data_IF_587533740643
#
_entry.id   IF_587533740643
#
_cell.length_a   1.000
_cell.length_b   1.000
_cell.length_c   1.000
_cell.angle_alpha   90.00
_cell.angle_beta   90.00
_cell.angle_gamma   90.00
#
_symmetry.space_group_name_H-M   'P 1'
#
loop_
_entity.id
_entity.type
_entity.pdbx_description
1 polymer ?
#
# COMPACT_ATOMS: atom_id res chain seq x y z
N UNK A 1 12.98 -5.59 13.18
CA UNK A 1 12.35 -7.03 13.21
C UNK A 1 11.14 -6.26 13.01
N UNK A 2 10.40 -6.82 12.12
CA UNK A 2 8.64 -6.67 11.95
C UNK A 2 8.12 -7.12 12.96
N UNK A 3 7.53 -6.37 14.16
CA UNK A 3 6.87 -7.13 15.76
C UNK A 3 5.65 -6.39 15.74
N UNK A 4 5.22 -5.72 14.36
CA UNK A 4 3.28 -5.50 14.36
C UNK A 4 2.32 -6.31 13.77
N UNK A 5 1.45 -5.91 13.93
CA UNK A 5 -0.30 -7.23 13.77
C UNK A 5 0.29 -7.10 12.23
N UNK A 6 -0.42 -7.99 11.39
CA UNK A 6 -0.51 -7.48 9.90
C UNK A 6 -1.43 -6.62 9.28
N UNK A 7 -1.73 -6.52 8.22
CA UNK A 7 -2.79 -5.62 7.64
C UNK A 7 -3.61 -6.60 7.44
N UNK A 8 -5.23 -6.88 7.69
CA UNK A 8 -6.13 -7.46 7.56
C UNK A 8 -6.10 -8.10 6.27
N UNK A 9 -6.57 -9.11 5.33
CA UNK A 9 -7.01 -9.38 3.99
C UNK A 9 -8.37 -8.62 3.67
N UNK A 10 -9.43 -8.37 4.81
CA UNK A 10 -9.88 -7.38 4.16
C UNK A 10 -10.59 -6.27 5.69
N UNK A 11 -10.20 -5.24 4.93
CA UNK A 11 -9.95 -4.22 5.68
C UNK A 11 -11.50 -4.17 5.26
N UNK A 12 -12.60 -3.61 6.62
CA UNK A 12 -14.10 -3.38 6.17
C UNK A 12 -14.58 -1.89 6.90
N UNK A 13 -13.43 -1.84 7.67
CA UNK A 13 -13.86 0.16 8.54
C UNK A 13 -12.27 0.18 8.69
N UNK A 14 -12.39 1.98 8.99
CA UNK A 14 -11.11 2.46 9.59
C UNK A 14 -11.74 3.03 10.89
N UNK A 15 -10.70 3.10 11.79
CA UNK A 15 -10.39 3.27 13.33
C UNK A 15 -10.03 4.57 12.89
N UNK A 16 -10.41 5.57 14.04
CA UNK A 16 -9.59 7.38 14.12
C UNK A 16 -8.12 6.79 13.38
N UNK A 17 -8.00 7.97 12.44
CA UNK A 17 -6.09 7.90 11.58
C UNK A 17 -5.89 7.10 11.21
N UNK A 18 -6.53 6.09 10.84
CA UNK A 18 -6.46 5.36 9.78
C UNK A 18 -6.22 5.53 8.37
N UNK A 19 -5.87 5.26 7.46
CA UNK A 19 -5.81 5.65 6.41
C UNK A 19 -5.20 4.25 5.31
N UNK A 20 -6.66 3.62 4.23
CA UNK A 20 -6.28 2.77 3.61
C UNK A 20 -5.72 2.94 2.84
N UNK A 21 -4.50 2.39 2.55
CA UNK A 21 -3.15 2.86 1.16
C UNK A 21 -3.72 1.28 0.17
N UNK A 22 -4.06 1.72 -1.38
CA UNK A 22 -4.66 1.06 -2.45
C UNK A 22 -3.55 1.11 -3.57
N UNK A 23 -4.26 0.46 -4.83
CA UNK A 23 -3.43 0.12 -5.32
C UNK A 23 -4.50 0.69 -6.61
N UNK A 24 -4.01 2.04 -7.18
CA UNK A 24 -4.45 2.93 -7.94
C UNK A 24 -4.30 2.72 -9.79
N UNK A 25 -4.64 3.78 -10.54
CA UNK A 25 -4.04 4.32 -12.02
C UNK A 25 -4.17 5.66 -11.89
N UNK A 26 -2.77 5.69 -12.53
CA UNK A 26 -2.90 7.81 -12.90
C UNK A 26 -3.66 8.04 -12.88
N UNK A 27 -5.17 8.20 -13.57
CA UNK A 27 -6.33 8.81 -13.91
C UNK A 27 -7.31 8.61 -12.88
N UNK A 28 -7.12 7.99 -11.82
CA UNK A 28 -7.86 7.97 -10.12
C UNK A 28 -9.41 7.06 -10.84
N UNK A 29 -9.23 6.06 -11.73
CA UNK A 29 -10.44 5.60 -12.32
C UNK A 29 -10.26 4.09 -11.24
N UNK A 30 -11.20 4.43 -9.93
CA UNK A 30 -11.06 3.34 -8.74
C UNK A 30 -12.74 2.31 -9.34
N UNK A 31 -12.59 1.55 -10.21
CA UNK A 31 -13.64 1.13 -10.75
C UNK A 31 -13.80 -0.41 -10.49
N UNK A 32 -13.10 -0.91 -9.70
CA UNK A 32 -12.59 -2.05 -9.00
C UNK A 32 -11.95 -2.28 -8.03
N UNK A 33 -11.91 -3.78 -7.55
CA UNK A 33 -10.92 -4.23 -6.50
C UNK A 33 -11.03 -3.45 -5.04
N UNK A 34 -9.95 -3.17 -4.40
CA UNK A 34 -9.74 -2.60 -3.68
C UNK A 34 -9.87 -0.83 -3.75
N UNK A 35 -10.00 0.11 -4.84
CA UNK A 35 -10.06 0.87 -5.31
C UNK A 35 -11.41 1.19 -5.18
N UNK A 36 -12.19 0.39 -5.80
CA UNK A 36 -13.67 0.74 -5.45
C UNK A 36 -14.02 0.57 -4.11
N UNK A 37 -13.38 0.14 -2.94
CA UNK A 37 -14.06 0.03 -1.67
C UNK A 37 -13.36 0.99 -1.59
N UNK A 38 -12.42 1.90 -1.50
CA UNK A 38 -11.65 2.92 -0.96
C UNK A 38 -12.51 4.24 -1.55
N UNK A 39 -12.84 4.38 -2.72
CA UNK A 39 -13.86 5.07 -3.41
C UNK A 39 -15.02 5.08 -2.42
N UNK A 40 -15.93 4.15 -2.48
CA UNK A 40 -17.23 4.49 -1.90
C UNK A 40 -17.39 4.16 -0.47
N UNK A 41 -16.48 3.75 0.37
CA UNK A 41 -16.54 4.11 1.74
C UNK A 41 -15.44 4.83 2.65
N UNK A 42 -13.93 4.82 2.24
CA UNK A 42 -13.49 5.38 2.82
C UNK A 42 -12.46 6.88 2.37
N UNK A 43 -13.32 7.56 1.67
CA UNK A 43 -13.34 8.75 0.74
C UNK A 43 -12.07 8.99 -0.33
N UNK A 44 -11.57 8.01 -1.17
CA UNK A 44 -10.92 8.18 -2.05
C UNK A 44 -11.89 8.86 -2.93
N UNK A 45 -10.87 9.80 -4.13
CA UNK A 45 -11.59 10.99 -4.24
C UNK A 45 -11.78 10.25 -6.07
N UNK A 46 -12.64 10.08 -7.04
CA UNK A 46 -12.50 9.82 -8.75
C UNK A 46 -11.60 10.77 -9.08
N UNK A 47 -10.99 10.48 -10.14
CA UNK A 47 -9.51 11.41 -11.24
C UNK A 47 -8.70 11.73 -10.48
N UNK A 48 -8.54 11.07 -8.78
CA UNK A 48 -7.44 11.18 -7.95
C UNK A 48 -6.38 9.77 -7.48
N UNK A 49 -5.10 9.89 -8.31
CA UNK A 49 -4.93 8.87 -8.53
C UNK A 49 -3.24 8.07 -7.52
N UNK A 50 -2.94 9.35 -6.93
CA UNK A 50 -2.19 9.42 -6.31
C UNK A 50 -2.13 10.31 -5.14
N UNK A 51 -1.68 9.45 -4.10
CA UNK A 51 -1.79 10.02 -2.27
C UNK A 51 -2.90 10.24 -1.58
N UNK A 52 -2.72 11.11 -0.50
CA UNK A 52 -3.54 10.91 0.63
C UNK A 52 -5.35 11.69 -0.10
N UNK A 53 -5.98 11.20 -0.28
CA UNK A 53 -6.95 11.47 -0.01
C UNK A 53 -8.34 10.61 0.61
N UNK A 54 -9.30 11.54 1.49
CA UNK A 54 -10.15 11.28 2.23
C UNK A 54 -9.31 10.32 3.51
N UNK A 55 -9.95 8.95 3.56
CA UNK A 55 -9.09 8.21 4.91
C UNK A 55 -8.38 7.38 3.96
N UNK A 56 -7.78 8.15 2.76
CA UNK A 56 -6.94 6.51 2.17
C UNK A 56 -5.80 7.60 1.13
N UNK A 57 -4.85 6.55 0.81
CA UNK A 57 -3.50 6.72 0.15
C UNK A 57 -3.46 6.06 -0.70
N UNK A 58 -3.69 6.59 -2.29
CA UNK A 58 -3.08 6.29 -3.56
C UNK A 58 -1.96 6.01 -4.17
N UNK A 59 -1.84 4.52 -4.36
CA UNK A 59 -0.42 4.15 -4.95
C UNK A 59 -0.51 3.48 -6.59
N UNK A 60 0.04 4.71 -7.57
CA UNK A 60 -0.28 4.19 -8.72
C UNK A 60 0.26 2.86 -9.10
N UNK A 61 -0.56 1.48 -10.04
CA UNK A 61 0.39 0.34 -10.08
C UNK A 61 -0.03 0.05 -11.93
N UNK A 62 -0.56 0.72 -12.34
CA UNK A 62 -0.94 0.39 -13.90
C UNK A 62 -0.31 0.82 -14.91
N UNK A 63 0.98 1.73 -14.42
CA UNK A 63 1.62 2.56 -15.75
C UNK A 63 3.00 2.00 -16.24
N UNK A 64 2.77 0.55 -16.31
CA UNK A 64 3.67 -0.23 -16.37
C UNK A 64 4.45 -1.25 -15.58
N UNK A 65 5.84 -1.55 -15.86
CA UNK A 65 6.51 -2.48 -14.61
C UNK A 65 6.63 -2.41 -13.34
N UNK A 66 7.05 -3.11 -12.31
CA UNK A 66 7.44 -2.55 -10.87
C UNK A 66 8.48 -1.41 -10.86
N UNK A 67 9.40 -1.07 -11.71
CA UNK A 67 9.95 0.11 -12.00
C UNK A 67 9.05 1.58 -11.66
N UNK A 68 7.83 1.21 -11.97
CA UNK A 68 7.10 2.38 -12.81
C UNK A 68 6.11 2.67 -11.17
N UNK A 69 5.87 1.46 -10.37
CA UNK A 69 5.54 1.78 -9.04
C UNK A 69 6.67 2.14 -7.93
N UNK A 70 7.79 1.75 -8.33
CA UNK A 70 8.95 2.43 -7.06
C UNK A 70 8.80 3.97 -6.53
N UNK A 71 8.47 4.94 -7.53
CA UNK A 71 8.89 6.29 -7.08
C UNK A 71 7.37 6.56 -5.46
N UNK A 72 5.98 6.20 -6.02
CA UNK A 72 5.36 6.40 -5.79
C UNK A 72 5.11 5.52 -4.05
N UNK A 73 5.69 4.38 -3.98
CA UNK A 73 6.42 3.48 -2.88
C UNK A 73 7.00 4.31 -2.00
N UNK A 74 8.13 4.96 -2.46
CA UNK A 74 9.15 5.66 -1.91
C UNK A 74 8.48 7.22 -1.18
N UNK A 75 7.54 7.32 -1.97
CA UNK A 75 7.11 8.68 -1.54
C UNK A 75 6.28 8.56 -0.27
N UNK A 76 5.54 7.14 -0.42
CA UNK A 76 4.40 7.25 0.31
C UNK A 76 5.30 6.83 1.94
N UNK A 77 6.56 6.10 1.41
CA UNK A 77 7.34 5.64 2.98
C UNK A 77 7.57 7.42 3.48
N UNK A 78 7.71 8.10 2.72
CA UNK A 78 8.69 9.33 3.10
C UNK A 78 7.37 9.99 3.62
N UNK A 79 6.36 10.21 3.15
CA UNK A 79 4.63 10.42 4.08
C UNK A 79 4.42 9.88 5.11
N UNK A 80 4.52 8.93 5.20
CA UNK A 80 3.92 8.07 6.31
C UNK A 80 4.89 8.47 7.46
N UNK A 81 6.26 8.97 7.24
CA UNK A 81 7.40 8.94 8.78
C UNK A 81 7.44 10.70 8.99
N UNK A 82 6.71 11.52 8.44
CA UNK A 82 6.22 12.60 8.61
C UNK A 82 5.12 12.84 9.40
N UNK A 83 3.98 11.69 9.07
CA UNK A 83 2.76 11.66 9.37
C UNK A 83 2.53 10.84 10.74
N UNK A 84 2.97 11.00 11.37
CA UNK A 84 2.96 10.01 12.61
C UNK A 84 1.81 9.68 13.53
N UNK A 85 1.27 10.57 13.42
CA UNK A 85 -0.35 10.69 13.95
C UNK A 85 -1.37 9.54 13.16
N UNK A 86 -0.80 9.44 12.02
CA UNK A 86 -1.91 8.17 11.40
C UNK A 86 -1.39 7.49 10.98
N UNK A 87 -2.04 5.80 10.87
CA UNK A 87 -1.41 4.84 10.56
C UNK A 87 -2.09 4.00 9.74
N UNK A 88 -1.15 3.77 8.63
CA UNK A 88 -1.06 3.65 7.20
C UNK A 88 -1.43 1.69 7.09
N UNK A 89 -2.90 1.28 6.98
CA UNK A 89 -3.19 -0.12 6.53
C UNK A 89 -2.45 -0.31 5.19
N UNK A 90 -1.83 -1.09 4.50
CA UNK A 90 -1.00 -1.37 3.22
C UNK A 90 -1.91 -2.63 2.87
N UNK A 91 -2.42 -3.06 1.78
CA UNK A 91 -3.37 -3.86 1.35
C UNK A 91 -2.11 -4.79 0.49
N UNK A 92 -2.91 -5.52 -0.21
CA UNK A 92 -1.36 -6.10 -1.69
C UNK A 92 -1.60 -5.46 -2.63
N UNK A 93 -1.11 -4.11 -2.73
CA UNK A 93 -0.75 -3.41 -3.38
C UNK A 93 -0.81 -4.10 -5.04
N UNK A 94 -1.34 -3.71 -6.12
CA UNK A 94 -1.08 -4.45 -7.69
C UNK A 94 -0.81 -5.24 -7.99
N UNK A 95 -1.66 -6.58 -6.61
CA UNK A 95 -1.71 -7.76 -6.59
C UNK A 95 -3.10 -8.30 -6.87
N UNK A 96 -4.12 -7.29 -7.30
CA UNK A 96 -5.60 -7.47 -7.40
C UNK A 96 -5.34 -7.39 -9.48
N UNK A 97 -6.38 -6.39 -10.07
CA UNK A 97 -6.67 -6.21 -11.39
C UNK A 97 -5.28 -5.63 -11.90
N UNK A 98 -3.81 -5.34 -11.06
CA UNK A 98 -3.13 -4.99 -11.67
C UNK A 98 -1.87 -6.34 -12.26
N UNK A 99 -2.28 -6.77 -11.39
CA UNK A 99 -1.61 -8.52 -11.43
C UNK A 99 -0.50 -9.18 -11.82
N UNK A 100 0.25 -8.02 -10.45
CA UNK A 100 1.66 -8.58 -10.24
C UNK A 100 1.87 -9.67 -8.70
N UNK A 101 2.94 -10.15 -9.03
CA UNK A 101 3.01 -11.12 -7.58
C UNK A 101 3.28 -10.42 -6.66
N UNK A 102 3.31 -11.30 -5.29
CA UNK A 102 3.41 -11.08 -4.08
C UNK A 102 5.40 -10.66 -4.26
N UNK A 103 6.19 -11.61 -4.60
CA UNK A 103 7.48 -11.47 -4.76
C UNK A 103 7.96 -10.34 -5.02
N UNK A 104 7.08 -9.86 -6.64
CA UNK A 104 7.30 -8.77 -7.30
C UNK A 104 7.73 -7.12 -6.41
N UNK A 105 6.23 -6.87 -5.89
CA UNK A 105 6.09 -5.79 -5.21
C UNK A 105 6.37 -5.34 -4.17
N UNK A 106 6.38 -6.72 -3.15
CA UNK A 106 6.88 -6.60 -1.58
C UNK A 106 8.06 -6.37 -1.40
N UNK A 107 9.18 -6.69 -2.98
CA UNK A 107 10.58 -5.97 -2.48
C UNK A 107 10.78 -4.04 -2.36
N UNK A 108 9.70 -3.63 -2.28
CA UNK A 108 9.32 -1.78 -3.19
C UNK A 108 9.15 -1.73 -1.21
N UNK A 109 8.66 -2.57 -0.35
CA UNK A 109 8.02 -1.85 0.82
C UNK A 109 9.49 -2.50 1.67
N UNK A 110 10.26 -2.88 1.30
CA UNK A 110 11.58 -3.06 2.62
C UNK A 110 11.56 -1.93 3.38
N UNK A 111 11.82 -0.86 3.31
CA UNK A 111 11.96 0.38 3.63
C UNK A 111 10.44 0.34 5.07
N UNK A 112 9.72 0.25 4.74
CA UNK A 112 8.40 0.21 5.60
C UNK A 112 8.23 -0.49 6.87
N UNK A 113 9.46 -1.84 6.89
CA UNK A 113 9.16 -2.85 7.91
C UNK A 113 10.04 -1.81 9.27
N UNK A 114 10.77 -0.96 8.98
CA UNK A 114 10.98 -0.25 10.15
C UNK A 114 10.35 1.10 10.12
N UNK A 115 9.13 1.06 9.74
CA UNK A 115 7.86 2.55 9.88
C UNK A 115 7.10 1.89 10.83
N UNK A 116 7.22 3.09 12.01
CA UNK A 116 5.79 1.98 13.00
C UNK A 116 4.26 1.91 12.42
N UNK A 117 4.05 3.42 11.88
CA UNK A 117 2.66 3.43 11.58
C UNK A 117 2.25 3.26 10.50
N UNK A 118 3.23 2.31 9.21
CA UNK A 118 3.25 1.28 8.38
C UNK A 118 2.60 -0.08 8.93
N UNK A 119 1.64 -0.54 8.96
CA UNK A 119 1.27 -1.91 8.60
C UNK A 119 1.02 -2.31 7.13
N UNK A 120 1.91 -3.94 7.33
CA UNK A 120 1.78 -4.30 5.84
C UNK A 120 1.12 -5.71 5.91
N UNK A 121 0.67 -6.10 4.45
CA UNK A 121 0.20 -7.73 4.54
C UNK A 121 1.10 -8.44 4.78
N UNK A 122 0.77 -9.71 5.51
CA UNK A 122 1.65 -10.91 6.13
C UNK A 122 2.22 -11.40 4.71
N UNK A 123 2.14 -11.15 3.59
CA UNK A 123 2.52 -11.80 1.99
C UNK A 123 3.40 -11.37 2.16
N UNK A 124 3.62 -9.46 2.41
CA UNK A 124 4.78 -9.08 1.99
C UNK A 124 5.69 -8.34 2.52
N UNK A 125 5.76 -8.98 3.97
CA UNK A 125 6.05 -9.21 5.17
C UNK A 125 7.35 -10.22 4.82
N UNK A 126 6.69 -11.76 4.45
CA UNK A 126 7.36 -12.88 4.66
C UNK A 126 7.84 -13.02 3.61
N UNK A 127 8.15 -11.90 2.36
CA UNK A 127 8.45 -12.16 1.30
C UNK A 127 9.95 -11.13 1.25
N UNK A 128 9.87 -10.07 2.03
CA UNK A 128 10.87 -9.54 2.35
C UNK A 128 12.00 -10.06 3.40
N UNK A 129 11.51 -10.45 4.38
CA UNK A 129 11.98 -11.16 4.85
C UNK A 129 12.76 -12.70 4.72
N UNK A 130 12.13 -13.63 3.88
CA UNK A 130 12.90 -14.32 2.85
C UNK A 130 13.73 -13.91 2.22
N UNK A 131 13.88 -12.79 1.35
CA UNK A 131 14.75 -12.37 0.60
C UNK A 131 16.12 -12.30 1.32
N UNK A 132 15.84 -11.75 2.42
CA UNK A 132 16.92 -11.51 3.54
C UNK A 132 17.81 -12.49 4.02
N UNK A 133 17.43 -13.49 3.89
CA UNK A 133 18.18 -14.62 4.05
C UNK A 133 19.19 -15.39 3.36
N UNK A 134 18.57 -14.91 2.09
CA UNK A 134 18.85 -16.06 0.61
C UNK A 134 20.53 -15.19 0.37
N UNK A 135 20.47 -13.90 0.88
CA UNK A 135 22.28 -13.46 0.24
C UNK A 135 23.01 -12.92 1.61
N UNK A 136 23.28 -13.98 2.58
CA UNK A 136 24.18 -14.30 3.42
C UNK A 136 25.12 -15.36 3.01
#
# INVERSE_FOLDING_TARGET
MYDREYTSERISELRENEIFVFGSNLAGAHGGGAAWLAYRRFGAVWGEGVGLHGRTYAIPTMQGGVDTVKPYVDDFILFSKEHKELTFLVTRIGCGIAGFRNEEIAPLFKDAICVENIILPKEFVENILSDGDIRR
#
